data_IF_245962457487
#
_entry.id   IF_245962457487
#
_cell.length_a   1.000
_cell.length_b   1.000
_cell.length_c   1.000
_cell.angle_alpha   90.00
_cell.angle_beta   90.00
_cell.angle_gamma   90.00
#
_symmetry.space_group_name_H-M   'P 1'
#
loop_
_entity.id
_entity.type
_entity.pdbx_description
1 polymer ?
#
# COMPACT_ATOMS: atom_id res chain seq x y z
N UNK A 1 3.01 -45.55 -5.48
CA UNK A 1 3.51 -44.64 -4.77
C UNK A 1 3.68 -42.96 -5.94
N UNK A 2 2.40 -42.65 -5.97
CA UNK A 2 2.29 -41.88 -7.38
C UNK A 2 1.98 -40.42 -6.34
N UNK A 3 0.78 -40.33 -5.24
CA UNK A 3 0.40 -39.31 -4.34
C UNK A 3 1.51 -38.58 -4.20
N UNK A 4 1.99 -38.76 -3.71
CA UNK A 4 3.45 -37.64 -2.72
C UNK A 4 4.09 -36.88 -4.10
N UNK A 5 4.12 -36.69 -4.96
CA UNK A 5 4.95 -36.01 -6.58
C UNK A 5 3.75 -34.53 -6.58
N UNK A 6 2.86 -34.50 -6.01
CA UNK A 6 1.71 -33.66 -6.72
C UNK A 6 1.54 -32.63 -5.55
N UNK A 7 1.86 -33.03 -4.12
CA UNK A 7 1.75 -31.69 -3.18
C UNK A 7 2.70 -30.76 -2.99
N UNK A 8 3.94 -31.36 -3.62
CA UNK A 8 4.95 -29.99 -3.40
C UNK A 8 4.86 -28.64 -4.44
N UNK A 9 3.93 -28.39 -5.13
CA UNK A 9 4.19 -27.35 -6.36
C UNK A 9 3.07 -26.50 -6.08
N UNK A 10 2.40 -26.44 -4.54
CA UNK A 10 1.23 -25.98 -5.02
C UNK A 10 1.30 -24.49 -3.69
N UNK A 11 2.32 -24.20 -3.16
CA UNK A 11 2.96 -23.69 -1.72
C UNK A 11 3.05 -22.12 -1.58
N UNK A 12 2.55 -21.64 -3.20
CA UNK A 12 3.00 -20.01 -3.40
C UNK A 12 1.74 -19.33 -3.52
N UNK A 13 0.88 -19.69 -3.50
CA UNK A 13 -0.11 -19.09 -4.16
C UNK A 13 -1.05 -18.73 -3.14
N UNK A 14 -0.70 -19.39 -1.46
CA UNK A 14 -1.79 -19.12 -0.46
C UNK A 14 -0.82 -18.09 0.46
N UNK A 15 -1.75 -17.39 0.85
CA UNK A 15 -0.99 -15.95 1.75
C UNK A 15 -0.04 -16.19 2.82
N UNK A 16 1.35 -16.50 2.69
CA UNK A 16 2.57 -16.89 3.94
C UNK A 16 2.20 -15.64 4.11
N UNK A 17 2.31 -15.28 5.91
CA UNK A 17 3.48 -14.44 6.23
C UNK A 17 4.44 -14.31 5.85
N UNK A 18 5.45 -13.02 5.96
CA UNK A 18 6.84 -13.04 5.93
C UNK A 18 7.48 -14.48 7.05
N UNK A 19 6.95 -13.95 8.37
CA UNK A 19 8.46 -15.23 9.46
C UNK A 19 7.77 -16.65 9.11
N UNK A 20 6.57 -16.86 8.11
CA UNK A 20 6.44 -18.09 7.59
C UNK A 20 7.09 -18.53 6.54
N UNK A 21 6.93 -17.67 5.39
CA UNK A 21 7.92 -18.09 4.63
C UNK A 21 9.56 -18.23 4.84
N UNK A 22 10.13 -17.56 6.20
CA UNK A 22 11.61 -17.68 6.79
C UNK A 22 11.76 -18.57 7.05
N UNK A 23 10.88 -19.27 7.80
CA UNK A 23 10.87 -20.64 8.76
C UNK A 23 10.93 -21.92 7.65
N UNK A 24 9.64 -21.52 6.47
CA UNK A 24 10.50 -22.77 5.79
C UNK A 24 11.17 -22.57 4.39
N UNK A 25 12.22 -22.04 4.34
CA UNK A 25 13.39 -21.59 3.68
C UNK A 25 14.37 -22.25 4.76
N UNK A 26 14.55 -22.16 6.21
CA UNK A 26 15.19 -22.20 7.02
C UNK A 26 15.24 -23.51 7.27
N UNK A 27 14.08 -24.51 7.54
CA UNK A 27 13.35 -26.09 7.80
C UNK A 27 14.24 -26.72 6.26
N UNK A 28 13.92 -26.48 5.38
CA UNK A 28 14.13 -26.52 3.85
C UNK A 28 15.75 -26.60 3.49
N UNK A 29 16.32 -25.87 4.34
CA UNK A 29 17.91 -25.80 3.85
C UNK A 29 18.10 -25.01 2.71
N UNK A 30 17.51 -24.31 2.34
CA UNK A 30 17.25 -23.97 1.18
C UNK A 30 18.81 -22.85 0.76
N UNK A 31 19.76 -23.16 0.00
CA UNK A 31 21.13 -22.35 0.00
C UNK A 31 21.65 -22.24 -1.70
N UNK A 32 22.05 -20.78 -2.00
CA UNK A 32 22.67 -20.90 -3.01
C UNK A 32 23.81 -20.32 -2.82
N UNK A 33 25.19 -21.09 -3.38
CA UNK A 33 26.48 -20.71 -3.10
C UNK A 33 26.93 -21.37 -4.74
N UNK A 34 27.04 -19.69 -4.94
CA UNK A 34 27.71 -19.62 -6.60
C UNK A 34 29.21 -18.88 -6.82
N UNK A 35 30.03 -19.30 -6.37
CA UNK A 35 31.94 -18.61 -7.07
C UNK A 35 31.63 -18.62 -8.40
N UNK A 36 32.75 -17.32 -8.39
CA UNK A 36 33.43 -17.29 -9.55
C UNK A 36 33.30 -18.56 -10.96
N UNK A 37 34.39 -19.79 -10.19
CA UNK A 37 34.37 -21.00 -10.92
C UNK A 37 33.31 -21.39 -10.67
N UNK A 38 32.65 -21.70 -10.00
CA UNK A 38 31.06 -22.60 -9.89
C UNK A 38 30.03 -21.80 -11.35
N UNK A 39 30.42 -20.19 -11.43
CA UNK A 39 29.56 -19.68 -12.12
C UNK A 39 29.74 -19.66 -13.80
N UNK A 40 30.55 -19.48 -13.65
CA UNK A 40 31.39 -20.31 -15.04
C UNK A 40 31.04 -21.54 -15.56
N UNK A 41 30.90 -22.20 -15.06
CA UNK A 41 30.95 -24.06 -14.85
C UNK A 41 29.44 -23.79 -15.37
N UNK A 42 28.28 -23.02 -14.23
CA UNK A 42 27.13 -22.87 -14.53
C UNK A 42 26.83 -22.50 -16.65
N UNK A 43 27.53 -21.44 -16.26
CA UNK A 43 27.68 -21.07 -17.79
C UNK A 43 27.95 -21.88 -19.15
N UNK A 44 28.57 -22.14 -19.10
CA UNK A 44 29.44 -23.39 -19.98
C UNK A 44 28.70 -24.34 -20.50
N UNK A 45 28.00 -24.65 -19.26
CA UNK A 45 26.80 -25.81 -19.38
C UNK A 45 25.57 -25.51 -20.00
N UNK A 46 25.28 -24.08 -19.67
CA UNK A 46 24.15 -23.42 -20.54
C UNK A 46 24.28 -23.28 -21.51
N UNK A 47 24.98 -22.73 -22.41
CA UNK A 47 25.92 -22.49 -23.64
C UNK A 47 25.57 -23.36 -24.50
N UNK A 48 26.28 -24.55 -23.82
CA UNK A 48 26.46 -26.09 -24.54
C UNK A 48 24.99 -26.94 -24.73
N UNK A 49 24.14 -26.49 -23.60
CA UNK A 49 22.69 -27.27 -23.50
C UNK A 49 21.81 -26.16 -24.58
N UNK A 50 22.13 -24.79 -25.10
CA UNK A 50 21.21 -24.23 -25.85
C UNK A 50 21.53 -24.43 -27.68
N UNK A 51 22.76 -25.07 -27.75
CA UNK A 51 23.55 -25.53 -28.97
C UNK A 51 23.06 -27.09 -29.23
N UNK A 52 22.29 -27.49 -28.29
CA UNK A 52 22.01 -28.89 -28.91
C UNK A 52 20.46 -29.11 -29.22
N UNK A 53 20.14 -30.26 -29.70
CA UNK A 53 18.75 -30.87 -30.07
C UNK A 53 18.51 -31.21 -28.85
N UNK A 54 19.18 -32.28 -28.08
CA UNK A 54 18.66 -33.12 -26.80
C UNK A 54 19.26 -32.13 -26.00
N UNK A 55 18.37 -31.65 -24.52
CA UNK A 55 18.52 -30.56 -23.71
C UNK A 55 19.18 -32.08 -22.51
N UNK A 56 20.03 -33.03 -22.50
CA UNK A 56 20.70 -34.19 -21.79
C UNK A 56 22.36 -33.86 -21.83
N UNK A 57 22.24 -33.69 -20.75
CA UNK A 57 23.74 -33.92 -20.45
C UNK A 57 25.00 -34.97 -19.75
N UNK A 58 25.46 -36.07 -20.64
CA UNK A 58 25.91 -36.85 -19.74
C UNK A 58 26.71 -36.57 -18.46
N UNK A 59 27.51 -37.34 -17.58
CA UNK A 59 28.21 -37.17 -16.79
C UNK A 59 29.55 -36.95 -17.29
N UNK A 60 30.26 -37.96 -18.81
CA UNK A 60 31.23 -37.43 -18.91
C UNK A 60 31.35 -36.38 -19.74
N UNK A 61 30.81 -35.54 -20.41
CA UNK A 61 30.47 -34.08 -20.95
C UNK A 61 30.42 -33.41 -19.33
N UNK A 62 29.72 -33.56 -18.74
CA UNK A 62 30.25 -32.62 -17.74
C UNK A 62 31.01 -32.17 -16.75
N UNK A 63 32.05 -33.71 -17.16
CA UNK A 63 33.14 -33.13 -16.95
C UNK A 63 34.57 -33.12 -17.52
N UNK A 64 34.16 -32.73 -18.96
CA UNK A 64 34.96 -32.25 -19.77
C UNK A 64 34.61 -30.81 -19.80
N UNK A 65 33.46 -29.99 -19.67
CA UNK A 65 33.29 -28.99 -19.41
C UNK A 65 33.65 -28.50 -17.98
N UNK A 66 33.45 -29.01 -16.89
CA UNK A 66 34.68 -28.95 -16.12
C UNK A 66 35.83 -28.67 -16.03
N UNK A 67 36.78 -29.61 -16.96
CA UNK A 67 38.11 -29.39 -17.10
C UNK A 67 38.30 -28.10 -17.83
N UNK A 68 37.85 -27.92 -18.88
CA UNK A 68 37.86 -26.87 -19.36
C UNK A 68 37.85 -25.08 -18.43
N UNK A 69 37.02 -24.93 -17.39
CA UNK A 69 36.59 -24.05 -16.82
C UNK A 69 38.35 -24.08 -15.70
N UNK A 70 38.04 -25.13 -15.06
CA UNK A 70 39.16 -25.57 -14.29
C UNK A 70 40.40 -25.01 -14.95
N UNK A 71 40.69 -25.13 -16.33
CA UNK A 71 42.35 -25.03 -16.68
C UNK A 71 42.06 -23.32 -16.80
N UNK A 72 40.93 -22.56 -17.27
CA UNK A 72 41.31 -21.25 -17.14
C UNK A 72 41.15 -20.69 -15.72
N UNK A 73 41.21 -20.99 -14.79
CA UNK A 73 41.05 -20.49 -13.10
C UNK A 73 42.54 -21.13 -12.47
N UNK A 74 42.59 -22.16 -13.42
CA UNK A 74 44.54 -22.95 -12.79
C UNK A 74 45.52 -21.95 -12.71
N UNK A 75 45.06 -20.61 -13.86
CA UNK A 75 46.49 -20.16 -14.72
C UNK A 75 46.58 -19.06 -13.31
N UNK A 76 45.55 -18.64 -12.27
CA UNK A 76 46.10 -17.41 -11.29
C UNK A 76 46.47 -17.70 -9.87
N UNK A 77 46.39 -18.92 -9.26
CA UNK A 77 47.13 -19.75 -8.78
C UNK A 77 47.53 -21.38 -8.59
N UNK A 78 48.68 -20.95 -8.16
CA UNK A 78 49.74 -22.27 -8.96
C UNK A 78 49.25 -23.69 -7.77
N UNK A 79 48.24 -24.22 -7.81
CA UNK A 79 47.36 -25.71 -8.24
C UNK A 79 47.63 -26.68 -9.57
N UNK A 80 48.13 -27.33 -8.22
CA UNK A 80 48.16 -28.85 -9.16
C UNK A 80 47.01 -29.66 -9.81
N UNK A 81 47.44 -29.66 -10.52
CA UNK A 81 45.72 -30.38 -11.78
C UNK A 81 46.09 -31.98 -11.35
N UNK A 82 46.13 -32.13 -9.78
CA UNK A 82 45.27 -33.71 -8.96
C UNK A 82 43.92 -33.59 -8.73
N UNK A 83 43.79 -34.71 -9.70
CA UNK A 83 42.28 -35.14 -9.86
C UNK A 83 40.99 -34.17 -10.08
N UNK A 84 41.33 -33.58 -10.97
CA UNK A 84 39.83 -32.60 -12.07
C UNK A 84 38.59 -33.82 -11.76
N UNK A 85 38.51 -35.05 -12.17
CA UNK A 85 37.49 -35.32 -12.20
C UNK A 85 37.08 -35.90 -10.82
N UNK A 86 37.57 -35.50 -9.47
CA UNK A 86 36.96 -35.56 -8.07
C UNK A 86 36.71 -34.17 -7.88
N UNK A 87 37.07 -33.37 -8.07
CA UNK A 87 36.53 -31.97 -8.07
C UNK A 87 35.68 -31.62 -9.11
N UNK A 88 35.25 -32.39 -9.99
CA UNK A 88 34.16 -31.90 -11.18
C UNK A 88 33.27 -32.64 -10.54
N UNK A 89 33.05 -34.17 -10.14
CA UNK A 89 32.23 -34.58 -9.34
C UNK A 89 31.21 -34.33 -8.03
N UNK A 90 32.91 -33.32 -6.81
CA UNK A 90 31.95 -32.52 -6.09
C UNK A 90 31.49 -31.00 -6.47
N UNK A 91 31.79 -30.88 -7.41
CA UNK A 91 31.12 -29.67 -8.35
C UNK A 91 29.61 -30.27 -8.60
N UNK A 92 29.43 -31.36 -9.21
CA UNK A 92 28.28 -31.93 -10.08
C UNK A 92 27.24 -32.27 -8.40
N UNK A 93 27.68 -32.54 -7.21
CA UNK A 93 26.80 -32.58 -6.52
C UNK A 93 26.64 -31.62 -5.75
N UNK A 94 27.54 -30.46 -5.92
CA UNK A 94 27.49 -29.38 -5.15
C UNK A 94 25.93 -28.30 -5.97
N UNK A 95 25.79 -28.68 -7.63
CA UNK A 95 24.87 -27.73 -8.44
C UNK A 95 23.59 -28.78 -7.91
N UNK A 96 23.88 -30.12 -8.04
CA UNK A 96 22.52 -30.99 -7.95
C UNK A 96 22.05 -30.35 -6.61
N UNK A 97 22.58 -30.61 -5.12
CA UNK A 97 22.04 -30.26 -4.22
C UNK A 97 21.59 -28.92 -4.02
N UNK A 98 22.19 -27.78 -4.71
CA UNK A 98 21.55 -26.37 -4.87
C UNK A 98 20.33 -26.23 -5.85
N UNK A 99 19.58 -27.58 -6.54
CA UNK A 99 19.00 -27.40 -7.23
C UNK A 99 18.91 -26.85 -8.73
N UNK A 100 20.10 -26.59 -8.99
CA UNK A 100 20.78 -26.69 -10.20
C UNK A 100 20.53 -26.95 -11.24
N UNK A 101 20.68 -28.64 -11.30
CA UNK A 101 21.08 -29.21 -11.90
C UNK A 101 20.39 -30.79 -11.48
N UNK A 102 19.11 -31.15 -11.98
CA UNK A 102 18.50 -32.61 -12.07
C UNK A 102 19.29 -33.83 -12.53
N UNK A 103 19.73 -34.84 -11.47
CA UNK A 103 20.26 -36.27 -11.65
C UNK A 103 19.19 -36.92 -12.06
N UNK A 104 19.32 -37.32 -13.01
CA UNK A 104 18.53 -39.13 -13.44
C UNK A 104 18.89 -40.01 -14.10
N UNK A 105 18.81 -41.34 -13.24
CA UNK A 105 19.34 -42.66 -13.41
C UNK A 105 18.79 -43.38 -14.57
N UNK A 106 19.17 -43.36 -15.97
CA UNK A 106 18.59 -44.52 -17.15
C UNK A 106 18.98 -45.45 -16.68
N UNK A 107 17.98 -46.69 -16.84
CA UNK A 107 18.62 -48.24 -17.51
C UNK A 107 18.99 -48.56 -18.78
N UNK A 108 18.49 -47.36 -19.33
CA UNK A 108 18.64 -48.09 -21.14
C UNK A 108 20.27 -47.17 -20.98
N UNK A 109 20.76 -46.49 -20.43
CA UNK A 109 22.49 -46.01 -20.61
C UNK A 109 23.34 -46.66 -19.69
N UNK A 110 23.12 -48.23 -19.45
CA UNK A 110 24.21 -49.09 -18.39
C UNK A 110 24.54 -48.73 -17.56
N UNK A 111 23.64 -47.57 -16.58
CA UNK A 111 23.97 -47.13 -15.04
C UNK A 111 24.45 -45.70 -15.10
N UNK A 112 24.25 -45.05 -17.06
CA UNK A 112 25.43 -43.80 -16.57
C UNK A 112 24.01 -42.75 -16.53
N UNK A 113 24.13 -41.75 -15.78
CA UNK A 113 23.44 -40.49 -15.13
C UNK A 113 23.67 -39.38 -16.12
N UNK A 114 22.41 -39.23 -15.99
CA UNK A 114 21.84 -37.58 -17.30
C UNK A 114 21.66 -36.52 -16.35
N UNK A 115 21.86 -35.42 -16.82
CA UNK A 115 21.22 -34.42 -16.49
C UNK A 115 20.99 -33.23 -17.13
N UNK A 116 20.16 -32.48 -16.29
CA UNK A 116 19.14 -31.22 -16.89
C UNK A 116 19.54 -30.12 -16.25
N UNK A 117 19.43 -29.32 -16.39
CA UNK A 117 19.21 -27.89 -16.25
C UNK A 117 18.13 -27.37 -15.50
N UNK A 118 17.87 -26.92 -14.46
CA UNK A 118 16.68 -26.86 -13.64
C UNK A 118 16.39 -25.08 -14.33
N UNK A 119 15.35 -24.92 -14.17
CA UNK A 119 14.31 -23.96 -14.39
C UNK A 119 15.54 -22.32 -13.95
N UNK A 120 16.10 -22.85 -12.59
CA UNK A 120 16.36 -21.92 -11.46
C UNK A 120 17.84 -21.58 -12.07
N UNK A 121 18.27 -22.99 -12.72
CA UNK A 121 19.87 -22.69 -13.48
C UNK A 121 19.82 -21.99 -14.97
N UNK A 122 18.78 -22.51 -15.35
CA UNK A 122 18.82 -21.71 -16.69
C UNK A 122 18.26 -20.05 -16.33
N UNK A 123 17.22 -19.69 -15.11
CA UNK A 123 17.44 -18.48 -14.87
C UNK A 123 18.56 -17.45 -14.39
N UNK A 124 19.32 -18.33 -13.85
CA UNK A 124 20.66 -17.54 -13.54
C UNK A 124 21.70 -17.50 -14.56
N UNK A 125 21.44 -18.56 -15.84
CA UNK A 125 22.34 -18.70 -16.97
C UNK A 125 22.05 -17.49 -17.94
N UNK A 126 20.48 -17.44 -17.97
CA UNK A 126 20.39 -16.43 -19.00
C UNK A 126 20.34 -15.07 -18.43
N UNK A 127 20.61 -14.81 -17.06
CA UNK A 127 20.56 -13.35 -16.01
C UNK A 127 21.89 -12.54 -16.89
N UNK A 128 23.45 -13.98 -17.05
CA UNK A 128 24.90 -13.26 -17.12
C UNK A 128 25.00 -13.83 -18.84
N UNK A 129 24.18 -14.50 -19.66
CA UNK A 129 24.61 -14.85 -20.65
C UNK A 129 23.90 -14.26 -21.78
N UNK A 130 22.66 -13.71 -21.74
CA UNK A 130 21.91 -13.03 -22.94
C UNK A 130 22.27 -11.54 -22.63
N UNK A 131 22.70 -10.86 -23.69
CA UNK A 131 22.72 -9.69 -24.05
C UNK A 131 20.88 -8.94 -23.60
N UNK A 132 20.98 -8.65 -22.80
CA UNK A 132 19.66 -8.13 -22.65
C UNK A 132 19.28 -6.42 -22.57
N UNK A 133 19.09 -6.35 -24.51
CA UNK A 133 18.97 -5.02 -24.52
C UNK A 133 17.39 -4.22 -24.58
N UNK A 134 17.47 -3.78 -24.16
CA UNK A 134 15.52 -3.36 -23.83
C UNK A 134 15.53 -2.69 -25.51
N UNK A 135 14.28 -3.03 -25.74
CA UNK A 135 13.36 -2.21 -26.92
C UNK A 135 12.12 -1.70 -26.55
N UNK A 136 11.71 -0.88 -27.06
CA UNK A 136 10.76 0.00 -26.86
C UNK A 136 9.50 -1.11 -27.99
N UNK A 137 9.81 -1.72 -29.02
CA UNK A 137 9.10 -2.10 -30.05
C UNK A 137 9.04 -3.44 -29.39
N UNK A 138 9.86 -4.48 -28.13
CA UNK A 138 9.74 -5.44 -27.81
C UNK A 138 8.14 -5.20 -26.96
N UNK A 139 8.47 -3.96 -26.25
CA UNK A 139 7.29 -3.67 -25.07
C UNK A 139 6.22 -3.13 -25.50
N UNK A 140 6.30 -2.41 -26.79
CA UNK A 140 4.73 -2.09 -27.49
C UNK A 140 3.73 -3.43 -28.15
N UNK A 141 5.00 -4.44 -28.85
CA UNK A 141 4.01 -5.62 -29.45
C UNK A 141 3.83 -6.38 -28.22
N UNK A 142 4.38 -6.42 -26.58
CA UNK A 142 4.00 -7.32 -25.64
C UNK A 142 2.66 -6.36 -24.82
N UNK A 143 2.65 -5.08 -25.09
CA UNK A 143 0.99 -4.55 -24.68
C UNK A 143 0.23 -4.72 -25.30
N UNK A 144 0.34 -4.68 -26.94
CA UNK A 144 -0.72 -4.84 -27.83
C UNK A 144 -1.18 -6.62 -27.71
N UNK A 145 -0.36 -7.60 -27.28
CA UNK A 145 -0.98 -9.12 -27.11
C UNK A 145 -1.68 -9.17 -25.93
N UNK A 146 -1.23 -7.96 -24.95
CA UNK A 146 -2.27 -8.04 -24.29
C UNK A 146 -3.66 -7.38 -24.00
N UNK A 147 -3.69 -6.66 -24.86
CA UNK A 147 -4.71 -5.73 -24.59
C UNK A 147 -5.98 -6.83 -25.52
N UNK A 148 -5.39 -7.56 -26.62
CA UNK A 148 -6.21 -8.51 -27.46
C UNK A 148 -6.62 -9.74 -26.63
N UNK A 149 -5.76 -9.84 -25.38
CA UNK A 149 -5.83 -11.69 -24.49
C UNK A 149 -7.33 -10.58 -23.55
N UNK A 150 -6.94 -9.64 -23.56
CA UNK A 150 -7.57 -8.57 -22.21
C UNK A 150 -9.22 -8.72 -22.93
N UNK A 151 -9.03 -8.45 -24.32
CA UNK A 151 -10.31 -7.77 -24.69
C UNK A 151 -10.84 -9.11 -25.65
N UNK A 152 -10.49 -10.17 -25.83
CA UNK A 152 -10.80 -11.71 -25.60
C UNK A 152 -11.27 -12.63 -24.65
N UNK A 153 -10.71 -11.63 -22.87
CA UNK A 153 -11.68 -12.11 -21.88
C UNK A 153 -12.76 -11.82 -21.46
N UNK A 154 -12.98 -10.20 -21.85
CA UNK A 154 -14.07 -9.21 -21.78
C UNK A 154 -14.93 -9.97 -22.64
N UNK A 155 -14.83 -9.66 -23.43
CA UNK A 155 -15.90 -10.37 -24.61
C UNK A 155 -16.28 -11.73 -24.09
N UNK A 156 -15.63 -12.84 -23.88
CA UNK A 156 -16.22 -14.02 -22.97
C UNK A 156 -17.07 -14.03 -21.55
N UNK A 157 -16.31 -12.82 -20.78
CA UNK A 157 -17.16 -12.40 -19.43
C UNK A 157 -18.43 -11.93 -20.33
N UNK A 158 -18.49 -11.21 -21.22
CA UNK A 158 -19.83 -10.33 -21.66
C UNK A 158 -20.76 -11.31 -21.98
N UNK A 159 -20.77 -12.47 -22.66
CA UNK A 159 -21.47 -13.78 -23.25
C UNK A 159 -22.41 -14.16 -22.34
N UNK A 160 -21.21 -14.07 -20.76
CA UNK A 160 -21.62 -15.06 -19.54
C UNK A 160 -21.72 -17.07 -20.16
N UNK A 161 -21.75 -17.66 -19.19
CA UNK A 161 -21.60 -19.03 -19.47
C UNK A 161 -21.69 -20.08 -17.79
N UNK A 162 -21.27 -21.20 -17.81
CA UNK A 162 -20.85 -22.54 -17.08
C UNK A 162 -19.61 -21.69 -16.41
N UNK A 163 -19.65 -22.47 -15.11
CA UNK A 163 -18.01 -22.59 -14.37
C UNK A 163 -17.57 -23.05 -15.39
N UNK A 164 -17.00 -23.96 -16.08
CA UNK A 164 -16.19 -24.25 -16.85
C UNK A 164 -15.43 -23.34 -18.23
N UNK A 165 -16.90 -22.77 -18.57
CA UNK A 165 -16.70 -21.96 -19.75
C UNK A 165 -16.09 -20.85 -18.47
N UNK A 166 -16.18 -20.12 -17.69
CA UNK A 166 -15.78 -18.87 -17.12
C UNK A 166 -13.93 -19.29 -16.58
N UNK A 167 -13.86 -20.20 -16.24
CA UNK A 167 -12.44 -21.03 -15.79
C UNK A 167 -11.69 -21.18 -17.05
N UNK A 168 -11.82 -21.28 -18.08
CA UNK A 168 -11.59 -21.64 -19.42
C UNK A 168 -10.89 -20.49 -19.96
N UNK A 169 -11.98 -19.67 -20.73
CA UNK A 169 -12.29 -18.16 -21.17
C UNK A 169 -11.79 -17.04 -20.89
N UNK A 170 -12.13 -16.76 -19.63
CA UNK A 170 -11.93 -15.47 -18.76
C UNK A 170 -10.85 -15.96 -17.56
N UNK A 171 -10.87 -16.68 -16.76
CA UNK A 171 -9.90 -16.71 -15.51
C UNK A 171 -8.28 -17.37 -16.26
N UNK A 172 -8.78 -18.87 -16.68
CA UNK A 172 -7.34 -19.01 -17.44
C UNK A 172 -6.70 -17.76 -18.36
N UNK A 173 -7.21 -17.16 -19.64
CA UNK A 173 -6.98 -15.99 -20.08
C UNK A 173 -5.83 -15.18 -19.59
N UNK A 174 -6.94 -14.78 -18.22
CA UNK A 174 -6.21 -14.00 -17.10
C UNK A 174 -4.99 -14.22 -16.37
N UNK A 175 -4.97 -15.79 -16.12
CA UNK A 175 -3.56 -16.14 -15.08
C UNK A 175 -2.52 -16.58 -15.82
N UNK A 176 -2.93 -17.14 -17.02
CA UNK A 176 -1.73 -17.89 -17.99
C UNK A 176 -1.71 -17.10 -19.31
N UNK A 177 -1.85 -16.14 -19.50
CA UNK A 177 -1.78 -15.10 -20.74
C UNK A 177 -1.30 -14.08 -20.18
N UNK A 178 -2.15 -13.50 -19.67
CA UNK A 178 -1.84 -11.54 -19.12
C UNK A 178 -1.01 -11.66 -18.31
N UNK A 179 -0.90 -12.29 -17.56
CA UNK A 179 0.00 -12.11 -16.15
C UNK A 179 0.86 -12.58 -16.14
N UNK A 180 0.95 -13.46 -17.13
CA UNK A 180 2.65 -13.75 -17.74
C UNK A 180 3.50 -12.88 -18.70
N UNK A 181 2.27 -12.15 -19.00
CA UNK A 181 3.05 -11.05 -20.10
C UNK A 181 3.52 -10.06 -19.11
N UNK A 182 2.39 -9.56 -18.44
CA UNK A 182 2.92 -8.71 -17.08
C UNK A 182 4.14 -9.00 -16.23
N UNK A 183 4.32 -9.95 -16.32
CA UNK A 183 5.95 -11.04 -15.51
C UNK A 183 6.89 -10.34 -16.39
N UNK A 184 6.72 -10.44 -17.58
CA UNK A 184 7.67 -10.49 -18.37
C UNK A 184 7.88 -8.62 -18.79
N UNK A 185 6.80 -8.04 -18.87
CA UNK A 185 7.23 -6.51 -18.80
C UNK A 185 7.58 -6.18 -17.46
N UNK A 186 7.51 -6.21 -16.19
CA UNK A 186 8.31 -6.31 -15.41
C UNK A 186 9.62 -6.27 -15.04
N UNK A 187 9.96 -7.76 -15.49
CA UNK A 187 11.52 -8.24 -15.95
C UNK A 187 12.19 -7.32 -16.59
N UNK A 188 11.28 -6.87 -18.01
CA UNK A 188 11.80 -5.92 -18.61
C UNK A 188 12.48 -4.71 -18.05
N UNK A 189 11.38 -4.09 -17.24
CA UNK A 189 11.82 -2.70 -16.52
C UNK A 189 13.46 -3.24 -15.48
N UNK A 190 13.18 -4.33 -14.87
CA UNK A 190 14.47 -4.11 -13.97
C UNK A 190 15.18 -4.11 -14.78
N UNK A 191 15.12 -4.74 -16.10
CA UNK A 191 16.49 -4.65 -16.98
C UNK A 191 16.68 -3.41 -17.34
N UNK A 192 15.33 -2.02 -17.44
CA UNK A 192 16.15 -1.01 -17.33
C UNK A 192 16.45 -0.32 -16.38
N UNK A 193 16.61 -0.88 -14.97
CA UNK A 193 17.42 -0.52 -13.96
C UNK A 193 18.63 -0.76 -13.81
N UNK A 194 18.97 -2.41 -14.44
CA UNK A 194 20.35 -2.51 -14.19
C UNK A 194 21.18 -1.30 -15.39
N UNK A 195 20.60 -1.34 -16.38
CA UNK A 195 20.80 -0.40 -17.72
C UNK A 195 21.21 1.23 -17.22
N UNK A 196 20.09 1.50 -16.34
CA UNK A 196 20.61 2.86 -16.01
C UNK A 196 21.54 2.67 -14.62
N UNK A 197 21.87 1.87 -14.09
CA UNK A 197 23.20 2.06 -13.08
C UNK A 197 24.02 1.56 -14.07
N UNK A 198 24.73 0.39 -15.01
CA UNK A 198 25.47 0.60 -15.87
C UNK A 198 26.12 2.04 -16.06
N UNK A 199 25.27 2.64 -16.69
CA UNK A 199 25.26 4.05 -17.07
C UNK A 199 26.27 5.19 -16.62
N UNK A 200 25.53 4.73 -15.05
CA UNK A 200 25.82 5.71 -13.73
C UNK A 200 27.44 5.42 -14.00
N UNK A 201 27.69 4.08 -13.91
CA UNK A 201 29.29 3.59 -13.57
C UNK A 201 30.30 3.98 -14.82
N UNK A 202 29.27 3.96 -15.90
CA UNK A 202 30.30 4.45 -17.18
C UNK A 202 30.86 5.60 -16.79
N UNK A 203 29.62 6.75 -16.81
CA UNK A 203 29.50 8.23 -16.49
C UNK A 203 31.00 8.32 -15.47
N UNK A 204 30.56 7.78 -14.07
CA UNK A 204 31.79 7.76 -13.06
C UNK A 204 33.05 7.64 -13.66
N UNK A 205 33.32 6.67 -14.16
CA UNK A 205 34.56 5.68 -15.10
C UNK A 205 35.40 6.60 -16.10
N UNK A 206 34.16 7.14 -16.94
CA UNK A 206 34.51 8.81 -17.69
C UNK A 206 34.74 9.96 -17.10
N UNK A 207 34.02 9.91 -16.42
CA UNK A 207 34.64 11.37 -15.45
C UNK A 207 35.87 11.34 -14.20
N UNK A 208 36.28 10.20 -13.90
CA UNK A 208 37.80 9.06 -13.52
C UNK A 208 38.92 9.64 -13.66
N UNK A 209 38.88 9.04 -14.98
CA UNK A 209 39.60 9.14 -16.57
C UNK A 209 39.80 10.49 -16.67
N UNK A 210 39.02 10.98 -17.81
CA UNK A 210 39.31 12.10 -18.40
C UNK A 210 38.03 13.10 -18.07
N UNK A 211 37.81 13.80 -17.36
CA UNK A 211 36.37 14.26 -17.21
C UNK A 211 36.48 15.63 -18.07
N UNK A 212 37.45 16.00 -18.98
CA UNK A 212 37.23 16.90 -19.53
C UNK A 212 36.63 16.82 -21.27
N UNK A 213 37.14 15.81 -21.64
CA UNK A 213 36.71 14.72 -23.05
C UNK A 213 35.50 14.28 -22.66
N UNK A 214 35.52 13.51 -21.68
CA UNK A 214 34.10 13.03 -21.02
C UNK A 214 33.08 13.61 -21.03
N UNK A 215 33.08 15.23 -20.62
CA UNK A 215 31.55 15.82 -20.40
C UNK A 215 30.58 15.69 -21.98
N UNK A 216 30.88 15.68 -22.84
CA UNK A 216 30.31 15.21 -23.98
C UNK A 216 29.76 14.04 -24.35
N UNK A 217 30.20 13.12 -23.98
CA UNK A 217 30.02 11.70 -23.63
C UNK A 217 28.69 11.42 -22.89
N UNK A 218 28.87 11.66 -21.34
CA UNK A 218 27.95 11.60 -20.25
C UNK A 218 26.86 12.17 -20.86
N UNK A 219 27.47 13.52 -21.30
CA UNK A 219 25.81 14.22 -21.81
C UNK A 219 24.51 13.44 -22.98
N UNK A 220 25.31 12.97 -23.46
CA UNK A 220 25.16 12.18 -24.99
C UNK A 220 24.16 10.57 -23.63
N UNK A 221 25.28 10.10 -22.89
CA UNK A 221 24.29 8.95 -22.43
C UNK A 221 23.72 8.91 -21.38
N UNK A 222 23.87 10.25 -20.94
CA UNK A 222 22.35 11.39 -19.78
C UNK A 222 20.84 11.27 -20.84
N UNK A 223 20.98 11.73 -21.89
CA UNK A 223 19.91 11.93 -22.97
C UNK A 223 19.69 10.95 -23.48
N UNK A 224 20.37 9.85 -24.20
CA UNK A 224 19.75 9.20 -24.89
C UNK A 224 19.22 8.14 -23.75
N UNK A 225 19.42 7.86 -22.69
CA UNK A 225 18.73 7.26 -21.25
C UNK A 225 17.71 8.11 -20.87
N UNK A 226 17.73 9.19 -20.44
CA UNK A 226 16.12 9.98 -20.22
C UNK A 226 15.47 9.83 -22.03
N UNK A 227 15.92 9.53 -22.85
CA UNK A 227 14.68 9.55 -24.17
C UNK A 227 14.27 8.19 -23.91
N UNK A 228 15.28 7.01 -23.64
CA UNK A 228 14.47 5.84 -23.82
C UNK A 228 13.29 5.24 -22.65
N UNK A 229 13.86 6.18 -21.24
CA UNK A 229 12.62 5.84 -20.23
C UNK A 229 11.64 6.63 -20.48
N UNK A 230 11.58 7.88 -21.39
CA UNK A 230 10.24 8.91 -21.62
C UNK A 230 9.64 8.04 -22.58
N UNK A 231 10.05 7.59 -23.34
CA UNK A 231 9.32 6.78 -24.64
C UNK A 231 9.05 5.76 -24.35
N UNK A 232 9.33 5.10 -23.24
CA UNK A 232 9.07 3.94 -22.33
C UNK A 232 7.33 4.11 -21.09
N UNK A 233 7.63 5.09 -20.51
CA UNK A 233 6.95 5.74 -20.18
C UNK A 233 5.32 6.49 -21.21
N UNK A 234 5.90 6.39 -21.97
CA UNK A 234 4.70 7.16 -22.74
C UNK A 234 3.87 5.96 -23.48
N UNK A 235 4.75 4.63 -23.59
CA UNK A 235 4.14 3.74 -24.32
C UNK A 235 3.21 2.97 -23.38
N UNK A 236 3.74 2.75 -22.15
CA UNK A 236 2.86 2.56 -20.74
C UNK A 236 1.75 2.76 -20.31
N UNK A 237 2.38 4.27 -20.62
CA UNK A 237 0.53 5.28 -19.89
C UNK A 237 -0.16 4.99 -21.26
N UNK A 238 -0.03 5.43 -22.74
CA UNK A 238 -0.91 5.36 -23.09
C UNK A 238 -1.69 3.52 -23.43
N UNK A 239 -1.04 2.79 -23.04
CA UNK A 239 -1.52 1.64 -23.01
C UNK A 239 -2.65 1.31 -21.80
N UNK A 240 -1.76 1.62 -20.38
CA UNK A 240 -1.88 1.64 -19.37
C UNK A 240 -3.45 1.69 -18.85
N UNK A 241 -4.11 2.85 -19.60
CA UNK A 241 -5.73 3.20 -19.67
C UNK A 241 -6.44 2.54 -20.31
N UNK A 242 -6.13 2.14 -21.41
CA UNK A 242 -6.95 1.22 -21.77
C UNK A 242 -7.38 -0.65 -21.20
N UNK A 243 -5.87 -0.97 -20.86
CA UNK A 243 -5.68 -2.25 -19.98
C UNK A 243 -6.71 -2.15 -19.16
N UNK A 244 -6.83 -1.14 -18.46
CA UNK A 244 -7.47 -0.67 -16.78
C UNK A 244 -8.66 -0.53 -16.56
N UNK A 245 -9.28 0.20 -18.22
CA UNK A 245 -10.82 0.08 -18.52
C UNK A 245 -11.01 -1.16 -18.78
N UNK A 246 -10.80 -1.85 -19.49
CA UNK A 246 -10.66 -3.32 -20.07
C UNK A 246 -10.93 -4.04 -18.72
N UNK A 247 -10.44 -4.22 -18.03
CA UNK A 247 -9.97 -5.00 -16.51
C UNK A 247 -11.46 -4.63 -15.39
N UNK A 248 -11.71 -3.31 -15.71
CA UNK A 248 -12.19 -2.52 -15.42
C UNK A 248 -13.36 -3.41 -15.36
N UNK A 249 -14.22 -3.60 -16.97
CA UNK A 249 -15.44 -3.74 -17.40
C UNK A 249 -15.64 -5.54 -17.26
N UNK A 250 -14.38 -6.27 -17.27
CA UNK A 250 -14.56 -7.64 -16.63
C UNK A 250 -15.01 -7.54 -15.02
N UNK A 251 -14.27 -6.89 -14.23
CA UNK A 251 -14.52 -6.23 -13.05
C UNK A 251 -16.27 -6.36 -12.54
N UNK A 252 -16.77 -5.06 -13.57
CA UNK A 252 -18.63 -5.05 -13.39
C UNK A 252 -19.21 -6.08 -13.64
N UNK A 253 -18.62 -7.19 -14.39
CA UNK A 253 -19.83 -8.24 -14.99
C UNK A 253 -19.70 -9.16 -13.65
N UNK A 254 -18.38 -8.88 -12.96
CA UNK A 254 -18.52 -10.32 -12.08
C UNK A 254 -18.74 -9.65 -10.63
N UNK A 255 -19.01 -8.22 -10.55
CA UNK A 255 -19.55 -7.54 -9.32
C UNK A 255 -21.24 -8.33 -8.93
N UNK A 256 -21.20 -9.04 -7.85
CA UNK A 256 -21.89 -9.45 -7.16
C UNK A 256 -22.13 -10.66 -7.53
N UNK A 257 -21.33 -11.34 -7.71
CA UNK A 257 -21.56 -12.75 -8.22
C UNK A 257 -20.62 -13.78 -7.57
N UNK A 258 -20.89 -14.43 -6.25
CA UNK A 258 -20.11 -15.12 -4.92
C UNK A 258 -19.39 -16.31 -5.84
N UNK A 259 -20.04 -16.87 -6.87
CA UNK A 259 -19.16 -18.36 -7.62
C UNK A 259 -18.21 -18.05 -8.36
N UNK A 260 -17.63 -16.25 -8.54
CA UNK A 260 -16.74 -15.89 -9.67
C UNK A 260 -15.83 -14.90 -8.70
N UNK A 261 -15.38 -14.88 -7.35
CA UNK A 261 -14.42 -14.52 -6.69
C UNK A 261 -13.01 -14.67 -6.91
N UNK A 262 -12.58 -16.01 -7.45
CA UNK A 262 -12.05 -16.33 -8.22
C UNK A 262 -10.85 -15.62 -9.36
N UNK A 263 -11.88 -14.99 -10.13
CA UNK A 263 -11.99 -14.11 -11.42
C UNK A 263 -11.59 -12.33 -10.77
N UNK A 264 -12.77 -12.36 -9.80
CA UNK A 264 -12.61 -10.92 -9.54
C UNK A 264 -10.99 -10.52 -8.64
N UNK A 265 -10.48 -11.59 -7.37
CA UNK A 265 -9.54 -12.01 -7.45
C UNK A 265 -7.99 -11.65 -8.14
N UNK A 266 -8.19 -12.75 -9.28
CA UNK A 266 -7.59 -11.92 -10.75
C UNK A 266 -7.29 -11.05 -10.91
N UNK A 267 -8.32 -10.35 -11.73
CA UNK A 267 -8.64 -9.08 -12.20
C UNK A 267 -8.18 -8.26 -11.38
N UNK A 268 -7.92 -7.87 -9.96
CA UNK A 268 -7.63 -7.51 -9.01
C UNK A 268 -6.16 -7.44 -8.49
N UNK A 269 -5.49 -8.58 -9.07
CA UNK A 269 -4.22 -8.51 -8.65
C UNK A 269 -3.34 -7.93 -10.31
N UNK A 270 -4.05 -8.18 -11.45
CA UNK A 270 -3.81 -7.87 -12.81
C UNK A 270 -3.37 -6.08 -12.34
N UNK A 271 -5.09 -5.55 -11.90
CA UNK A 271 -4.95 -3.98 -11.72
C UNK A 271 -3.76 -3.52 -10.84
N UNK A 272 -3.50 -3.98 -9.85
CA UNK A 272 -2.17 -3.49 -8.72
C UNK A 272 -1.44 -4.13 -9.74
N UNK A 273 -0.99 -4.81 -10.16
CA UNK A 273 0.40 -4.96 -11.17
C UNK A 273 0.52 -3.81 -12.00
N UNK A 274 -0.65 -3.94 -12.64
CA UNK A 274 -1.02 -2.95 -13.91
C UNK A 274 -0.37 -1.52 -13.55
N UNK A 275 -0.99 -1.03 -12.17
CA UNK A 275 -0.47 0.25 -11.69
C UNK A 275 0.90 0.23 -10.86
N UNK A 276 1.19 -1.07 -10.63
CA UNK A 276 3.13 -0.91 -10.33
C UNK A 276 3.56 -0.90 -11.63
N UNK A 277 3.60 -1.32 -12.60
CA UNK A 277 4.23 -1.66 -13.40
C UNK A 277 4.33 0.20 -14.64
N UNK A 278 3.18 1.20 -14.45
CA UNK A 278 3.33 2.03 -14.88
C UNK A 278 3.74 3.21 -13.66
N UNK A 279 3.48 2.75 -12.36
CA UNK A 279 4.29 3.94 -11.29
C UNK A 279 5.37 3.95 -11.47
N UNK A 280 6.08 3.00 -11.29
CA UNK A 280 7.92 2.13 -11.70
C UNK A 280 8.27 3.13 -12.68
N UNK A 281 7.59 3.45 -13.83
CA UNK A 281 8.43 4.03 -14.77
C UNK A 281 8.12 5.55 -14.45
N UNK A 282 7.12 6.16 -13.97
CA UNK A 282 7.36 7.83 -13.47
C UNK A 282 8.70 7.89 -12.68
N UNK A 283 8.43 6.78 -11.15
CA UNK A 283 9.48 7.02 -10.54
C UNK A 283 11.07 7.11 -11.29
N UNK A 284 11.10 6.12 -12.10
CA UNK A 284 12.16 6.01 -12.41
C UNK A 284 12.82 6.90 -13.30
N UNK A 285 12.13 7.74 -14.12
CA UNK A 285 12.05 8.97 -14.66
C UNK A 285 12.85 10.30 -13.43
N UNK A 286 11.76 10.14 -13.16
CA UNK A 286 11.76 11.27 -11.33
C UNK A 286 13.19 11.24 -10.78
N UNK A 287 13.71 9.47 -10.26
CA UNK A 287 15.25 9.02 -9.89
C UNK A 287 15.93 9.49 -11.42
N UNK A 288 15.97 9.67 -12.46
CA UNK A 288 16.95 9.69 -13.82
C UNK A 288 17.38 11.48 -13.40
N UNK A 289 16.00 12.15 -13.66
CA UNK A 289 16.30 13.64 -13.04
C UNK A 289 17.09 13.95 -12.09
N UNK A 290 17.00 13.39 -11.45
CA UNK A 290 17.69 13.89 -9.93
C UNK A 290 19.40 13.20 -9.92
N UNK A 291 19.42 12.54 -11.11
CA UNK A 291 20.86 12.09 -11.16
C UNK A 291 21.20 12.88 -12.16
N UNK A 292 20.74 12.78 -13.48
CA UNK A 292 20.59 14.32 -14.39
C UNK A 292 21.38 15.50 -13.59
N UNK A 293 20.59 16.07 -12.70
CA UNK A 293 20.88 17.41 -12.15
C UNK A 293 21.94 17.31 -11.63
N UNK A 294 22.19 16.26 -10.73
CA UNK A 294 23.40 15.69 -9.69
C UNK A 294 24.50 15.85 -10.62
N UNK A 295 24.84 15.34 -11.47
CA UNK A 295 25.94 15.23 -12.88
C UNK A 295 26.23 16.84 -13.59
N UNK A 296 24.93 17.42 -13.77
CA UNK A 296 25.69 18.82 -14.01
C UNK A 296 25.96 18.99 -12.83
N UNK A 297 25.46 19.80 -11.42
CA UNK A 297 26.30 19.97 -10.13
C UNK A 297 27.20 19.77 -10.23
N UNK A 298 27.77 18.72 -10.50
CA UNK A 298 28.84 17.92 -10.18
C UNK A 298 30.16 18.71 -11.20
N UNK A 299 29.31 18.79 -12.10
CA UNK A 299 30.57 19.55 -13.49
C UNK A 299 30.24 20.82 -13.01
N UNK A 300 29.64 21.31 -13.07
CA UNK A 300 29.81 23.44 -12.77
C UNK A 300 30.96 23.49 -11.45
N UNK A 301 30.26 22.43 -10.34
CA UNK A 301 31.44 22.76 -9.23
C UNK A 301 32.64 22.12 -8.86
N UNK A 302 32.86 20.92 -9.21
CA UNK A 302 34.45 20.23 -9.05
C UNK A 302 35.30 20.59 -10.67
N UNK A 303 34.66 20.41 -12.07
CA UNK A 303 35.10 19.93 -12.99
C UNK A 303 35.40 21.44 -13.11
N UNK A 304 34.25 22.10 -13.64
CA UNK A 304 34.69 24.33 -14.08
C UNK A 304 35.65 24.67 -13.23
N UNK A 305 35.22 24.78 -11.80
CA UNK A 305 36.20 25.01 -11.08
C UNK A 305 37.75 24.73 -11.00
N UNK A 306 38.21 23.22 -11.45
CA UNK A 306 39.13 22.64 -11.24
C UNK A 306 39.86 22.16 -12.05
N UNK A 307 39.93 22.99 -13.38
CA UNK A 307 39.66 21.97 -14.81
C UNK A 307 41.13 21.14 -14.90
N UNK A 308 42.43 21.51 -14.49
CA UNK A 308 43.44 20.61 -15.10
C UNK A 308 43.50 19.55 -13.69
N UNK A 309 42.32 19.29 -12.71
CA UNK A 309 42.42 18.56 -11.68
C UNK A 309 43.60 18.56 -10.33
N UNK A 310 44.00 19.74 -10.57
CA UNK A 310 45.27 20.19 -9.68
C UNK A 310 45.02 20.30 -8.37
N UNK A 311 43.68 21.09 -7.87
CA UNK A 311 43.58 21.33 -6.77
C UNK A 311 42.89 19.97 -5.37
N UNK A 312 42.27 19.08 -6.50
CA UNK A 312 41.57 18.12 -6.39
C UNK A 312 42.77 16.82 -5.87
N UNK A 313 43.98 16.71 -6.65
CA UNK A 313 45.19 15.74 -6.62
C UNK A 313 45.94 16.47 -5.60
N UNK A 314 45.93 17.59 -4.99
CA UNK A 314 46.97 18.34 -4.11
C UNK A 314 46.06 18.59 -2.77
N UNK A 315 44.57 18.47 -3.17
CA UNK A 315 44.07 18.23 -1.81
C UNK A 315 44.55 16.72 -1.08
N UNK A 316 44.61 15.77 -2.10
CA UNK A 316 44.58 13.98 -1.56
C UNK A 316 45.53 13.84 -1.05
N UNK A 317 46.86 14.52 -1.85
CA UNK A 317 48.10 14.76 -1.60
C UNK A 317 48.00 15.46 -0.14
N UNK A 318 47.70 16.23 0.38
CA UNK A 318 47.23 17.18 1.32
C UNK A 318 46.74 16.39 2.57
N UNK A 319 45.81 15.24 2.23
CA UNK A 319 45.32 14.84 3.66
C UNK A 319 46.49 13.83 4.12
N UNK A 320 47.03 13.33 2.80
CA UNK A 320 48.29 12.62 3.53
C UNK A 320 49.53 12.92 4.02
N UNK A 321 49.68 14.26 4.06
CA UNK A 321 50.63 14.71 4.49
C UNK A 321 50.13 15.84 5.69
N UNK A 322 49.02 15.72 5.84
CA UNK A 322 48.35 16.24 7.24
C UNK A 322 48.99 16.33 8.23
N UNK A 323 49.14 14.90 8.63
CA UNK A 323 50.02 15.22 10.31
C UNK A 323 51.58 15.32 10.05
N UNK A 324 52.11 15.50 9.25
CA UNK A 324 53.43 16.39 9.51
C UNK A 324 53.81 17.83 9.46
N UNK A 325 52.73 18.47 9.00
CA UNK A 325 52.23 19.39 9.31
C UNK A 325 50.56 20.08 9.52
N UNK A 326 50.42 20.11 10.48
CA UNK A 326 48.72 20.09 10.47
C UNK A 326 48.14 21.53 10.81
N UNK A 327 47.14 22.12 10.26
CA UNK A 327 46.51 23.27 10.09
C UNK A 327 45.15 23.16 10.51
N UNK A 328 44.56 24.37 10.99
CA UNK A 328 43.45 24.22 11.52
C UNK A 328 42.19 25.12 10.46
N UNK A 329 40.80 25.12 10.38
CA UNK A 329 40.36 26.25 9.99
C UNK A 329 39.69 26.79 10.79
N UNK A 330 39.60 27.79 11.01
CA UNK A 330 38.69 29.27 11.92
C UNK A 330 37.33 29.45 11.48
N UNK A 331 36.57 29.02 12.53
CA UNK A 331 35.06 28.98 12.05
C UNK A 331 34.73 30.26 13.30
N UNK A 332 33.49 31.23 12.81
CA UNK A 332 32.77 31.77 13.84
C UNK A 332 32.15 31.42 14.58
N UNK A 333 32.80 31.22 16.12
CA UNK A 333 31.95 30.44 17.13
C UNK A 333 31.40 32.05 18.25
N UNK A 334 30.28 32.61 17.60
CA UNK A 334 29.70 33.10 18.63
C UNK A 334 29.04 32.97 19.84
N UNK A 335 29.48 33.37 20.99
CA UNK A 335 28.96 33.41 21.86
C UNK A 335 27.29 32.84 22.27
N UNK A 336 27.04 31.91 22.31
CA UNK A 336 25.40 31.70 22.50
C UNK A 336 24.89 32.27 23.90
N UNK A 337 23.80 33.00 23.87
CA UNK A 337 22.75 33.69 24.39
C UNK A 337 23.12 32.46 25.34
N UNK A 338 23.00 32.67 26.70
CA UNK A 338 22.93 31.93 28.16
C UNK A 338 21.89 32.69 28.54
N UNK A 339 20.57 31.58 27.89
CA UNK A 339 19.13 32.23 28.93
C UNK A 339 19.37 31.62 30.31
N UNK A 340 18.38 32.58 31.14
CA UNK A 340 18.51 31.67 32.35
C UNK A 340 17.58 30.52 31.99
N UNK A 341 17.10 29.29 32.84
CA UNK A 341 16.62 28.07 32.47
C UNK A 341 15.31 28.63 32.60
N UNK A 342 14.10 28.59 31.94
CA UNK A 342 12.94 28.55 31.72
C UNK A 342 12.50 27.70 33.23
N UNK A 343 12.80 27.72 34.01
CA UNK A 343 11.81 27.28 35.16
C UNK A 343 10.62 27.80 35.23
N UNK A 344 9.76 27.66 33.84
CA UNK A 344 8.30 27.26 34.44
C UNK A 344 8.46 26.61 35.63
N UNK A 345 8.30 27.36 37.04
CA UNK A 345 7.44 26.65 38.27
C UNK A 345 6.31 26.14 37.25
N UNK A 346 6.34 24.33 37.15
CA UNK A 346 5.88 23.58 37.04
C UNK A 346 5.07 23.37 38.61
N UNK A 347 4.51 24.69 38.79
CA UNK A 347 3.23 24.73 39.96
C UNK A 347 2.95 23.76 39.34
N UNK A 348 3.03 22.50 39.63
CA UNK A 348 2.80 21.45 39.52
C UNK A 348 0.93 21.50 39.31
N UNK A 349 0.65 20.97 38.73
CA UNK A 349 -1.17 20.55 38.23
C UNK A 349 -1.43 19.88 39.39
N UNK A 350 -1.20 19.71 40.36
CA UNK A 350 -1.91 19.72 41.88
C UNK A 350 -1.73 21.09 41.86
N UNK A 351 -2.84 21.35 41.72
CA UNK A 351 -4.12 22.21 42.08
C UNK A 351 -4.63 21.58 43.63
N UNK A 352 -3.88 22.46 43.95
CA UNK A 352 -4.01 22.61 45.78
C UNK A 352 -5.90 23.11 46.11
N UNK A 353 -6.41 22.31 45.62
CA UNK A 353 -7.90 22.21 45.65
C UNK A 353 -7.45 21.84 47.43
N UNK A 354 -8.07 23.57 48.51
CA UNK A 354 -8.25 23.31 49.62
C UNK A 354 -8.91 22.48 49.87
N UNK A 355 -9.03 21.09 50.93
CA UNK A 355 -10.21 20.69 51.34
C UNK A 355 -11.32 21.48 51.37
N UNK A 356 -12.12 20.83 50.72
CA UNK A 356 -13.58 20.86 50.62
C UNK A 356 -14.09 20.62 52.19
N UNK A 357 -14.39 21.59 53.12
CA UNK A 357 -14.85 21.00 53.69
C UNK A 357 -16.48 20.00 53.67
N UNK A 358 -16.45 18.65 54.72
CA UNK A 358 -17.33 17.93 54.40
C UNK A 358 -19.65 18.94 54.36
N UNK A 359 -19.56 20.03 53.96
CA UNK A 359 -20.92 20.61 54.30
C UNK A 359 -21.03 20.98 53.13
N UNK A 360 -21.12 20.31 51.98
CA UNK A 360 -22.00 20.46 51.06
C UNK A 360 -22.96 19.22 50.72
N UNK A 361 -23.78 19.22 51.22
CA UNK A 361 -25.29 18.50 51.35
C UNK A 361 -26.11 19.13 50.55
N UNK A 362 -26.41 18.22 49.28
CA UNK A 362 -26.89 18.55 47.96
C UNK A 362 -28.70 18.31 48.49
N UNK A 363 -29.35 19.43 48.64
CA UNK A 363 -31.19 20.05 49.24
C UNK A 363 -31.53 19.46 47.66
N UNK A 364 -32.29 17.83 48.13
CA UNK A 364 -33.06 17.50 46.82
C UNK A 364 -34.40 18.65 46.87
N UNK A 365 -33.98 19.14 45.93
CA UNK A 365 -35.52 20.07 45.16
C UNK A 365 -36.42 19.01 45.21
N UNK A 366 -37.52 18.88 46.12
CA UNK A 366 -38.55 18.34 45.76
C UNK A 366 -40.26 18.90 45.00
N UNK A 367 -39.95 19.02 43.39
CA UNK A 367 -40.96 20.11 42.79
C UNK A 367 -42.31 19.38 43.02
N UNK A 368 -43.05 19.22 43.83
CA UNK A 368 -44.24 18.50 44.24
C UNK A 368 -45.44 19.09 43.19
N UNK A 369 -45.23 19.53 42.20
CA UNK A 369 -46.37 19.95 40.90
C UNK A 369 -46.81 19.26 40.27
N UNK A 370 -46.26 17.84 40.08
CA UNK A 370 -46.92 16.86 39.07
C UNK A 370 -48.42 16.25 39.70
N UNK A 371 -48.30 15.98 40.80
CA UNK A 371 -49.38 15.54 41.48
C UNK A 371 -50.18 16.03 41.47
N UNK A 372 -50.40 17.75 42.04
CA UNK A 372 -51.51 18.39 42.17
C UNK A 372 -51.61 18.68 40.75
N UNK A 373 -50.89 18.68 39.33
CA UNK A 373 -51.73 19.00 37.93
C UNK A 373 -52.76 18.03 37.73
N UNK A 374 -52.13 16.44 37.96
CA UNK A 374 -52.94 15.34 37.62
C UNK A 374 -54.68 15.22 38.48
N UNK A 375 -54.44 16.05 40.04
CA UNK A 375 -55.68 16.12 40.51
C UNK A 375 -56.45 17.13 39.74
N UNK A 376 -55.96 18.40 39.27
CA UNK A 376 -56.76 19.17 38.79
C UNK A 376 -56.98 18.42 37.17
N UNK A 377 -56.40 18.28 36.63
CA UNK A 377 -56.59 17.27 35.17
C UNK A 377 -57.87 16.59 35.29
N UNK A 378 -57.79 15.25 36.58
CA UNK A 378 -58.87 14.33 36.72
C UNK A 378 -60.33 15.44 37.22
N UNK A 379 -60.06 16.25 37.94
CA UNK A 379 -61.24 17.66 37.82
C UNK A 379 -62.13 17.98 37.08
N UNK A 380 -61.15 18.50 35.83
CA UNK A 380 -62.16 19.60 34.95
C UNK A 380 -62.23 18.57 34.26
N UNK A 381 -61.63 17.00 33.63
CA UNK A 381 -62.01 15.50 32.95
C UNK A 381 -63.63 15.64 33.14
N UNK A 382 -64.16 15.85 34.74
CA UNK A 382 -65.41 15.39 34.71
C UNK A 382 -66.65 16.25 34.39
N UNK A 383 -66.08 17.68 33.63
CA UNK A 383 -67.07 18.39 33.44
C UNK A 383 -67.09 17.98 31.55
N UNK A 384 -66.24 17.56 31.01
CA UNK A 384 -66.26 16.95 29.53
C UNK A 384 -66.92 15.42 29.41
N UNK A 385 -66.74 14.83 30.82
CA UNK A 385 -67.74 13.54 30.51
C UNK A 385 -68.96 13.75 30.89
N UNK A 386 -69.77 14.32 31.41
CA UNK A 386 -71.04 15.29 31.90
C UNK A 386 -71.77 16.33 30.46
N UNK A 387 -70.27 16.88 29.81
CA UNK A 387 -71.24 17.70 28.98
C UNK A 387 -70.89 18.89 29.09
N UNK A 388 -71.05 19.49 30.57
CA UNK A 388 -71.26 20.72 30.83
C UNK A 388 -70.16 21.85 30.44
N UNK A 389 -70.08 22.89 30.33
CA UNK A 389 -69.42 23.99 29.89
C UNK A 389 -68.11 24.10 30.91
N UNK A 390 -66.92 24.91 30.63
CA UNK A 390 -65.80 25.02 31.76
C UNK A 390 -65.82 26.57 32.08
N UNK A 391 -66.84 26.81 33.06
CA UNK A 391 -66.75 28.81 33.67
C UNK A 391 -65.27 28.70 34.09
N UNK A 392 -64.25 29.15 33.99
CA UNK A 392 -63.06 29.67 34.28
C UNK A 392 -62.80 30.31 35.90
N UNK A 393 -63.87 31.23 35.72
CA UNK A 393 -64.27 32.59 36.70
C UNK A 393 -64.90 31.50 38.13
N UNK A 394 -65.49 30.74 38.27
CA UNK A 394 -66.32 29.77 38.74
C UNK A 394 -65.52 28.89 39.21
N UNK A 395 -65.10 28.18 38.44
CA UNK A 395 -63.98 27.26 38.74
C UNK A 395 -62.69 27.14 39.34
N UNK A 396 -62.50 28.69 39.08
CA UNK A 396 -61.48 29.16 40.12
C UNK A 396 -61.35 29.73 41.30
N UNK A 397 -62.89 30.32 41.09
CA UNK A 397 -63.31 31.24 42.76
C UNK A 397 -63.84 29.74 43.91
N UNK A 398 -64.05 28.67 43.47
CA UNK A 398 -64.81 27.69 44.11
C UNK A 398 -63.32 26.85 44.41
N UNK A 399 -62.16 26.74 43.28
CA UNK A 399 -60.97 25.73 43.72
C UNK A 399 -60.09 26.43 44.18
N UNK A 400 -59.69 28.13 44.40
CA UNK A 400 -58.97 28.82 45.05
C UNK A 400 -59.60 29.11 46.66
N UNK A 401 -61.07 29.02 46.95
CA UNK A 401 -61.78 29.10 47.86
C UNK A 401 -61.14 27.88 49.12
N UNK A 402 -61.18 26.85 48.44
CA UNK A 402 -60.55 25.44 49.25
C UNK A 402 -59.27 25.75 49.80
N UNK A 403 -58.23 26.33 48.96
CA UNK A 403 -56.77 26.51 49.28
C UNK A 403 -56.47 27.39 49.83
N UNK A 404 -55.01 27.63 51.02
CA UNK A 404 -54.84 29.02 51.20
C UNK A 404 -54.18 29.91 50.12
N UNK A 405 -54.63 30.88 50.32
CA UNK A 405 -54.18 31.84 49.31
C UNK A 405 -52.30 32.14 49.07
N UNK A 406 -51.63 31.26 49.78
CA UNK A 406 -50.39 31.54 49.04
C UNK A 406 -50.17 30.57 47.92
N UNK A 407 -50.70 30.15 48.20
CA UNK A 407 -50.67 28.80 46.32
C UNK A 407 -51.45 29.42 45.16
N UNK A 408 -52.44 30.26 45.63
CA UNK A 408 -53.19 30.66 44.53
C UNK A 408 -53.02 30.98 43.51
N UNK A 409 -51.67 31.55 43.42
CA UNK A 409 -50.78 31.86 42.24
C UNK A 409 -50.91 30.85 40.86
N UNK A 410 -50.28 29.83 41.54
CA UNK A 410 -49.41 28.88 41.06
C UNK A 410 -50.84 27.45 40.77
N UNK A 411 -51.84 27.50 41.56
CA UNK A 411 -52.65 26.70 41.48
C UNK A 411 -53.74 27.30 40.25
N UNK A 412 -54.44 28.77 40.79
CA UNK A 412 -55.01 29.20 39.16
C UNK A 412 -54.29 29.16 37.72
N UNK A 413 -52.82 28.93 37.98
CA UNK A 413 -52.15 29.01 36.77
C UNK A 413 -52.17 27.96 36.16
N UNK A 414 -51.90 26.62 37.31
CA UNK A 414 -52.13 25.24 36.69
C UNK A 414 -53.80 24.73 36.17
N UNK A 415 -54.53 25.27 36.95
CA UNK A 415 -56.21 24.93 36.49
C UNK A 415 -56.15 25.65 34.99
N UNK A 416 -56.06 26.65 34.71
CA UNK A 416 -55.84 27.53 33.84
C UNK A 416 -54.95 26.34 32.42
N UNK A 417 -53.83 26.45 32.68
CA UNK A 417 -53.03 25.68 31.61
C UNK A 417 -53.78 24.19 31.71
N UNK A 418 -54.34 23.70 32.22
CA UNK A 418 -55.13 22.28 32.37
C UNK A 418 -56.35 22.48 31.40
N UNK A 419 -57.26 23.42 31.64
CA UNK A 419 -58.26 23.83 31.37
C UNK A 419 -58.18 24.07 29.52
N UNK A 420 -57.12 25.34 29.38
CA UNK A 420 -57.34 25.17 27.78
C UNK A 420 -56.95 23.97 27.01
N UNK A 421 -56.13 23.05 27.58
CA UNK A 421 -55.75 21.82 26.77
C UNK A 421 -56.75 21.04 26.71
N UNK A 422 -57.75 20.95 27.30
CA UNK A 422 -59.17 20.30 27.11
C UNK A 422 -60.21 20.70 26.00
N UNK A 423 -60.20 21.88 25.54
CA UNK A 423 -60.70 22.69 24.68
C UNK A 423 -60.90 24.01 24.31
N UNK A 424 -61.81 24.44 23.41
CA UNK A 424 -61.62 26.18 22.99
C UNK A 424 -63.22 26.47 23.63
N UNK A 425 -63.65 27.83 23.66
CA UNK A 425 -64.82 28.26 23.22
C UNK A 425 -65.09 29.04 22.17
N UNK A 426 -66.27 28.64 21.43
CA UNK A 426 -67.03 29.26 20.36
C UNK A 426 -67.12 30.89 19.30
N UNK A 427 -66.96 31.37 21.14
CA UNK A 427 -67.35 33.27 21.69
C UNK A 427 -65.70 33.55 21.32
N UNK A 428 -64.83 32.55 21.10
CA UNK A 428 -63.11 33.41 20.85
C UNK A 428 -62.90 33.03 19.22
N UNK A 429 -63.75 32.09 18.66
CA UNK A 429 -63.91 32.11 17.14
C UNK A 429 -64.64 33.45 16.37
N UNK A 430 -65.53 33.40 17.58
CA UNK A 430 -66.39 35.32 16.61
C UNK A 430 -65.98 36.26 17.52
N UNK A 431 -65.07 36.78 18.29
CA UNK A 431 -63.88 37.41 18.26
C UNK A 431 -64.57 38.52 19.59
N UNK A 432 -65.78 37.98 20.26
CA UNK A 432 -66.46 38.31 21.64
C UNK A 432 -65.63 38.12 22.51
N UNK A 433 -64.78 39.70 23.28
CA UNK A 433 -63.92 39.88 24.23
C UNK A 433 -64.30 39.66 25.44
N UNK A 434 -64.24 38.61 26.45
CA UNK A 434 -65.00 38.06 27.83
C UNK A 434 -64.57 39.85 28.64
N UNK A 435 -65.25 39.42 29.63
CA UNK A 435 -64.86 40.54 30.50
C UNK A 435 -64.15 40.35 31.46
N UNK A 436 -63.54 40.87 32.58
CA UNK A 436 -62.69 40.53 33.73
C UNK A 436 -63.71 39.59 35.08
N UNK A 437 -63.48 38.52 35.70
CA UNK A 437 -64.53 37.88 36.28
C UNK A 437 -63.50 37.68 37.57
N UNK A 438 -63.94 38.77 38.73
CA UNK A 438 -63.67 38.33 40.19
C UNK A 438 -63.13 37.11 40.23
N UNK A 439 -61.91 36.55 41.05
CA UNK A 439 -61.65 34.97 41.31
C UNK A 439 -61.57 34.92 42.47
N UNK A 440 -61.58 36.22 43.53
CA UNK A 440 -61.81 36.58 44.93
C UNK A 440 -61.46 37.52 45.28
N UNK A 441 -62.14 37.72 46.19
CA UNK A 441 -61.85 38.82 46.85
C UNK A 441 -60.87 40.65 47.02
N UNK A 442 -59.69 39.79 46.97
CA UNK A 442 -58.31 40.33 47.17
C UNK A 442 -58.11 41.09 45.91
N UNK A 443 -59.01 40.92 44.58
CA UNK A 443 -58.57 41.54 44.14
C UNK A 443 -58.26 40.53 42.23
N UNK A 444 -57.98 39.24 42.66
CA UNK A 444 -57.76 38.80 41.78
C UNK A 444 -58.64 38.49 40.62
N UNK A 445 -58.40 38.34 39.05
CA UNK A 445 -59.48 38.34 37.79
C UNK A 445 -59.38 37.77 37.16
N UNK A 446 -60.01 37.10 36.04
CA UNK A 446 -59.24 36.26 35.25
C UNK A 446 -60.72 36.50 34.44
N UNK A 447 -60.17 36.72 33.14
CA UNK A 447 -60.67 37.10 31.82
C UNK A 447 -60.54 35.91 30.61
N UNK A 448 -61.40 35.06 30.48
CA UNK A 448 -61.45 34.15 29.77
C UNK A 448 -62.99 33.65 29.89
N UNK A 449 -63.61 33.37 27.95
CA UNK A 449 -64.83 32.70 27.50
C UNK A 449 -64.86 31.74 28.38
N UNK A 450 -66.28 31.43 28.26
CA UNK A 450 -66.68 29.91 28.67
C UNK A 450 -65.99 28.78 27.70
N UNK A 451 -65.59 27.69 28.17
CA UNK A 451 -65.34 26.63 27.41
C UNK A 451 -66.53 25.60 26.81
N UNK A 452 -67.10 25.63 25.72
CA UNK A 452 -68.25 25.13 25.70
C UNK A 452 -68.28 24.04 24.37
N UNK A 453 -66.88 23.47 24.06
CA UNK A 453 -66.31 22.86 23.63
C UNK A 453 -64.99 22.22 23.68
N UNK A 454 -65.33 20.59 23.51
CA UNK A 454 -63.95 20.03 24.25
C UNK A 454 -63.54 18.64 22.99
#
# INVERSE_FOLDING_TARGET
>A
MSDQAQSSQHWADDAQTVPELVSWVKQSGLGLNLPPERLAFLLAMAVMSQERLEDELSEHELVDVFRLVSEQFTSDEGGSLGNVAFRANNAINEMVQARLLSRFTSEMTDGDSIYRLTPLALGIADYYARHREYSTLKLSVQLSMVADEIAKARRAAEQDGDATFWRHNVYGVLKYSVAEIFDRIDLNQRVMDEQQQQVKEDIAALLTQDWQAAIANCEYLLNETSSTLQELQETLQAAGDELQSQLLEIQEVVRGRDDLDFVDSMVYSLQMKLDRIVNWGQQAIDLWIGYDRHVHKFIRTAIDMDKNRAFSQRLRQSVSDYFDASWFLTYADAERLRDTRDEALVLRDDEVTGEMPEEVAFEQLSVVDDGLSQKVSQMLNRHRETGQAIDLGRVLKDYLAEHPQARHFDLARLVINQAVRMGYSQSDLNAIQPDWQAINDFGAKVQANVIDKY
#
